data_IF_263785890953
#
_entry.id   IF_263785890953
#
_cell.length_a   1.000
_cell.length_b   1.000
_cell.length_c   1.000
_cell.angle_alpha   90.00
_cell.angle_beta   90.00
_cell.angle_gamma   90.00
#
_symmetry.space_group_name_H-M   'P 1'
#
loop_
_entity.id
_entity.type
_entity.pdbx_description
1 polymer ?
#
# COMPACT_ATOMS: atom_id res chain seq x y z
N UNK A 1 -4.68 -21.43 -18.74
CA UNK A 1 -4.28 -20.33 -18.62
C UNK A 1 -3.79 -20.07 -19.66
N UNK A 2 -3.80 -18.53 -20.34
CA UNK A 2 -3.27 -18.06 -21.05
C UNK A 2 -2.29 -17.33 -20.89
N UNK A 3 -0.79 -17.79 -21.04
CA UNK A 3 0.32 -17.57 -20.47
C UNK A 3 0.58 -16.13 -21.12
N UNK A 4 0.65 -15.85 -22.24
CA UNK A 4 0.47 -15.01 -22.79
C UNK A 4 -0.26 -13.62 -22.69
N UNK A 5 -1.13 -13.57 -22.38
CA UNK A 5 -2.31 -12.70 -21.97
C UNK A 5 -1.22 -12.34 -20.67
N UNK A 6 -1.81 -13.55 -19.38
CA UNK A 6 -1.35 -13.34 -18.31
C UNK A 6 0.11 -12.27 -18.54
N UNK A 7 1.05 -12.67 -19.39
CA UNK A 7 2.45 -11.86 -19.17
C UNK A 7 2.28 -9.92 -19.60
N UNK A 8 1.45 -9.95 -20.54
CA UNK A 8 0.86 -8.81 -21.08
C UNK A 8 0.00 -7.96 -20.13
N UNK A 9 -0.55 -8.29 -19.20
CA UNK A 9 -1.01 -8.16 -18.03
C UNK A 9 -0.54 -7.33 -17.13
N UNK A 10 0.39 -8.47 -16.87
CA UNK A 10 1.14 -8.14 -15.51
C UNK A 10 2.48 -7.00 -16.12
N UNK A 11 3.26 -7.13 -17.34
CA UNK A 11 3.54 -6.17 -17.93
C UNK A 11 3.40 -4.64 -17.84
N UNK A 12 1.93 -4.46 -18.03
CA UNK A 12 1.08 -3.71 -17.64
C UNK A 12 0.76 -2.60 -16.99
N UNK A 13 0.88 -3.66 -15.90
CA UNK A 13 0.70 -3.12 -14.40
C UNK A 13 1.83 -2.71 -13.90
N UNK A 14 2.98 -3.65 -14.23
CA UNK A 14 4.33 -3.21 -14.18
C UNK A 14 4.53 -1.88 -14.29
N UNK A 15 3.92 -1.56 -16.16
CA UNK A 15 4.71 -0.13 -16.78
C UNK A 15 3.18 1.18 -16.31
N UNK A 16 2.43 0.81 -15.43
CA UNK A 16 1.60 1.43 -14.80
C UNK A 16 2.15 2.12 -13.45
N UNK A 17 2.55 1.42 -13.06
CA UNK A 17 3.65 1.47 -11.71
C UNK A 17 4.46 2.53 -12.17
N UNK A 18 5.61 2.43 -13.07
CA UNK A 18 7.22 2.91 -12.86
C UNK A 18 6.91 3.77 -14.08
N UNK A 19 6.16 4.18 -14.90
CA UNK A 19 5.64 5.64 -15.34
C UNK A 19 5.27 6.53 -15.49
N UNK A 20 4.75 6.44 -13.71
CA UNK A 20 3.98 7.73 -13.01
C UNK A 20 2.99 7.75 -13.33
N UNK A 21 2.18 7.25 -14.34
CA UNK A 21 0.68 7.20 -14.43
C UNK A 21 -0.13 7.09 -13.13
N UNK A 22 0.48 5.71 -12.46
CA UNK A 22 -0.60 5.39 -11.68
C UNK A 22 -0.50 6.97 -10.45
N UNK A 23 0.69 7.25 -10.32
CA UNK A 23 0.74 8.47 -9.17
C UNK A 23 0.00 9.52 -9.96
N UNK A 24 0.05 10.35 -11.16
CA UNK A 24 -0.99 11.33 -12.21
C UNK A 24 -2.26 10.73 -11.57
N UNK A 25 -2.79 9.44 -11.87
CA UNK A 25 -4.50 9.38 -11.64
C UNK A 25 -4.89 9.49 -10.52
N UNK A 26 -4.18 8.72 -9.39
CA UNK A 26 -4.28 8.94 -7.99
C UNK A 26 -4.29 10.57 -7.50
N UNK A 27 -3.26 10.98 -7.96
CA UNK A 27 -3.51 12.22 -7.35
C UNK A 27 -4.32 13.28 -8.01
N UNK A 28 -4.79 13.20 -9.54
CA UNK A 28 -6.01 13.60 -9.73
C UNK A 28 -7.36 13.42 -9.12
N UNK A 29 -7.32 12.03 -8.79
CA UNK A 29 -8.26 11.62 -8.02
C UNK A 29 -8.71 12.55 -6.97
N UNK A 30 -7.63 12.53 -5.77
CA UNK A 30 -7.48 12.75 -4.64
C UNK A 30 -7.58 14.38 -4.22
N UNK A 31 -6.99 15.05 -5.22
CA UNK A 31 -7.19 16.55 -5.56
C UNK A 31 -8.78 16.82 -5.89
N UNK A 32 -10.21 15.90 -6.25
CA UNK A 32 -11.22 15.85 -6.17
C UNK A 32 -11.76 15.31 -5.09
N UNK A 33 -11.10 15.17 -4.22
CA UNK A 33 -12.01 14.04 -3.11
C UNK A 33 -12.01 15.38 -1.74
N UNK A 34 -12.12 16.69 -1.69
CA UNK A 34 -11.66 17.05 -0.98
C UNK A 34 -12.24 17.17 0.76
N UNK A 35 -13.89 16.72 0.44
CA UNK A 35 -14.91 15.92 1.91
C UNK A 35 -13.98 14.57 2.17
N UNK A 36 -12.96 13.96 1.81
CA UNK A 36 -12.44 12.59 2.24
C UNK A 36 -11.37 12.92 3.23
N UNK A 37 -12.09 12.30 4.49
CA UNK A 37 -11.28 12.61 5.88
C UNK A 37 -10.05 11.04 5.83
N UNK A 38 -10.48 9.79 5.12
CA UNK A 38 -10.44 8.53 5.61
C UNK A 38 -9.71 7.69 4.19
N UNK A 39 -8.55 7.49 4.24
CA UNK A 39 -8.18 6.51 3.48
C UNK A 39 -8.01 5.45 3.71
N UNK A 40 -8.19 4.18 3.37
CA UNK A 40 -8.26 2.45 3.82
C UNK A 40 -7.51 1.97 2.24
N UNK A 41 -6.55 1.17 2.62
CA UNK A 41 -6.16 0.43 1.61
C UNK A 41 -5.99 -0.83 2.07
N UNK A 42 -7.44 -2.14 1.20
CA UNK A 42 -7.38 -3.02 2.10
C UNK A 42 -7.35 -3.84 0.81
N UNK A 43 -7.66 -5.46 1.04
CA UNK A 43 -7.73 -6.55 -0.37
C UNK A 43 -8.73 -7.32 0.13
N UNK A 44 -9.66 -7.06 0.79
CA UNK A 44 -10.67 -7.83 1.54
C UNK A 44 -11.72 -7.94 0.36
N UNK A 45 -11.96 -7.89 -0.84
CA UNK A 45 -12.13 -7.79 -2.00
C UNK A 45 -11.38 -8.07 -3.35
N UNK A 46 -12.03 -9.22 -4.06
CA UNK A 46 -11.69 -9.58 -4.90
C UNK A 46 -11.80 -7.98 -5.99
N UNK A 47 -10.23 -7.23 -6.33
CA UNK A 47 -10.49 -6.23 -7.25
C UNK A 47 -11.76 -5.99 -8.33
N UNK A 48 -11.91 -5.24 -8.70
CA UNK A 48 -13.33 -5.04 -9.69
C UNK A 48 -13.09 -5.76 -11.47
N UNK A 49 -11.41 -5.80 -11.55
CA UNK A 49 -10.88 -6.25 -12.74
C UNK A 49 -10.78 -7.52 -12.45
N UNK A 50 -11.08 -8.49 -11.51
CA UNK A 50 -10.95 -9.63 -11.20
C UNK A 50 -11.11 -10.89 -11.72
N UNK A 51 -12.73 -10.93 -12.38
CA UNK A 51 -13.83 -11.20 -13.46
C UNK A 51 -13.14 -10.97 -14.44
N UNK A 52 -12.92 -9.97 -14.83
CA UNK A 52 -12.40 -9.54 -16.08
C UNK A 52 -10.80 -10.00 -16.73
N UNK A 53 -10.04 -10.48 -16.06
CA UNK A 53 -9.15 -10.71 -15.81
C UNK A 53 -8.85 -12.47 -15.82
N UNK A 54 -9.82 -13.05 -15.06
CA UNK A 54 -10.54 -14.63 -15.13
C UNK A 54 -10.63 -14.83 -16.52
N UNK A 55 -11.42 -14.24 -17.42
CA UNK A 55 -11.61 -14.10 -18.78
C UNK A 55 -10.98 -14.24 -19.59
N UNK A 56 -9.79 -13.59 -19.29
CA UNK A 56 -8.88 -13.40 -20.47
C UNK A 56 -7.38 -14.60 -20.07
N UNK A 57 -7.38 -14.87 -18.96
CA UNK A 57 -6.12 -15.58 -18.56
C UNK A 57 -6.50 -16.82 -18.21
N UNK A 58 -7.72 -17.17 -17.94
CA UNK A 58 -8.18 -18.42 -17.59
C UNK A 58 -8.51 -18.87 -15.70
N UNK A 59 -7.75 -17.77 -15.87
CA UNK A 59 -7.58 -17.98 -13.80
C UNK A 59 -7.86 -16.64 -13.26
N UNK A 60 -8.12 -16.48 -11.86
CA UNK A 60 -7.95 -15.29 -10.79
C UNK A 60 -6.93 -14.74 -11.23
N UNK A 61 -6.55 -13.48 -10.78
CA UNK A 61 -5.77 -13.32 -10.05
C UNK A 61 -5.04 -13.56 -8.65
N UNK A 62 -3.61 -14.07 -8.47
CA UNK A 62 -3.34 -14.57 -6.89
C UNK A 62 -3.66 -13.17 -6.02
N UNK A 63 -4.25 -13.97 -4.90
CA UNK A 63 -4.06 -13.35 -3.35
C UNK A 63 -3.09 -13.06 -3.06
N UNK A 64 -2.30 -14.37 -3.36
CA UNK A 64 -1.05 -14.93 -2.08
C UNK A 64 -0.09 -13.53 -2.74
N UNK A 65 0.62 -13.49 -1.27
CA UNK A 65 1.77 -12.60 -1.16
C UNK A 65 2.95 -13.14 -0.77
N UNK A 66 3.20 -14.14 -0.92
CA UNK A 66 4.31 -15.08 -0.31
C UNK A 66 5.58 -15.06 -0.89
N UNK A 67 5.32 -14.45 -2.82
CA UNK A 67 6.21 -14.22 -3.64
C UNK A 67 7.03 -13.11 -3.69
N UNK A 68 8.26 -12.91 -3.60
CA UNK A 68 9.20 -11.70 -3.02
C UNK A 68 8.31 -11.12 -4.13
N UNK A 69 8.61 -11.41 -5.84
CA UNK A 69 7.88 -9.99 -6.44
C UNK A 69 6.38 -9.26 -6.30
N UNK A 70 5.58 -10.30 -5.60
CA UNK A 70 4.40 -9.82 -4.98
C UNK A 70 4.31 -8.77 -3.96
N UNK A 71 5.45 -8.91 -3.14
CA UNK A 71 5.90 -7.78 -1.71
C UNK A 71 6.51 -6.53 -2.64
N UNK A 72 7.37 -7.14 -3.47
CA UNK A 72 8.01 -5.53 -4.31
C UNK A 72 6.93 -4.53 -4.78
N UNK A 73 5.76 -5.85 -5.58
CA UNK A 73 4.50 -5.10 -6.26
C UNK A 73 3.83 -4.47 -5.47
N UNK A 74 3.48 -4.86 -3.91
CA UNK A 74 2.67 -3.95 -3.03
C UNK A 74 3.26 -3.09 -2.43
N UNK A 75 4.68 -3.04 -2.05
CA UNK A 75 5.87 -1.95 -1.66
C UNK A 75 5.70 -0.54 -2.90
N UNK A 76 5.86 -0.82 -3.98
CA UNK A 76 5.52 0.10 -5.13
C UNK A 76 4.15 0.57 -5.19
N UNK A 77 3.06 -0.49 -5.18
CA UNK A 77 1.86 0.27 -4.71
C UNK A 77 1.34 0.82 -3.67
N UNK A 78 1.87 0.83 -2.32
CA UNK A 78 1.74 1.58 -1.53
C UNK A 78 2.50 2.88 -1.32
N UNK A 79 3.56 2.90 -2.15
CA UNK A 79 4.48 4.10 -2.13
C UNK A 79 3.86 5.19 -3.41
N UNK A 80 3.30 4.80 -4.58
CA UNK A 80 2.58 5.41 -5.05
C UNK A 80 1.52 5.92 -4.56
N UNK A 81 0.64 5.12 -3.60
CA UNK A 81 -0.62 5.66 -3.29
C UNK A 81 0.07 7.06 -2.22
N UNK A 82 1.15 6.68 -1.72
CA UNK A 82 1.37 7.80 -0.56
C UNK A 82 1.97 9.28 -1.04
N UNK A 83 2.90 8.82 -2.39
CA UNK A 83 2.99 9.73 -3.20
C UNK A 83 2.08 10.89 -3.99
N UNK A 84 0.99 9.83 -4.55
CA UNK A 84 -0.39 10.88 -4.93
C UNK A 84 -1.16 11.22 -3.97
N UNK A 85 -1.25 10.79 -2.99
CA UNK A 85 -1.52 11.76 -1.54
C UNK A 85 -0.78 13.03 -1.33
N UNK A 86 0.35 12.95 -0.79
CA UNK A 86 1.20 13.76 -1.05
C UNK A 86 1.31 14.73 -1.92
N UNK A 87 1.48 14.53 -3.54
CA UNK A 87 1.33 15.47 -4.37
C UNK A 87 -0.55 16.40 -4.79
N UNK A 88 -0.95 15.44 -4.35
CA UNK A 88 -2.66 15.85 -4.11
C UNK A 88 -3.13 17.23 -3.26
N UNK A 89 -2.34 17.22 -1.83
CA UNK A 89 -2.51 17.86 -0.73
C UNK A 89 -3.92 17.84 0.10
N UNK A 90 -4.29 16.75 -0.40
CA UNK A 90 -5.69 16.12 0.61
C UNK A 90 -4.91 15.93 1.81
N UNK A 91 -6.11 16.35 2.63
CA UNK A 91 -5.66 16.30 4.24
C UNK A 91 -6.60 15.15 4.79
N UNK A 92 -5.70 13.94 5.28
CA UNK A 92 -6.81 12.71 5.76
C UNK A 92 -6.52 13.02 7.19
N UNK A 93 -7.90 12.57 7.90
CA UNK A 93 -7.31 12.47 9.45
C UNK A 93 -7.60 10.84 10.12
N UNK A 94 -8.10 9.84 8.98
CA UNK A 94 -7.89 8.19 9.44
C UNK A 94 -7.10 8.05 7.95
N UNK A 95 -6.11 7.39 8.34
CA UNK A 95 -5.47 6.38 7.38
C UNK A 95 -4.98 5.01 8.34
N UNK A 96 -5.72 3.83 7.56
CA UNK A 96 -5.86 2.04 7.76
C UNK A 96 -5.20 1.75 6.44
N UNK A 97 -4.78 0.49 6.90
CA UNK A 97 -3.34 -0.30 6.05
C UNK A 97 -3.93 -1.70 6.57
N UNK A 98 -5.27 -2.58 5.70
CA UNK A 98 -5.66 -3.55 5.92
C UNK A 98 -5.20 -4.52 4.69
N UNK A 99 -3.93 -4.76 4.18
CA UNK A 99 -3.31 -5.88 3.30
C UNK A 99 -3.74 -7.11 4.58
N UNK A 100 -4.16 -8.35 3.55
CA UNK A 100 -4.62 -10.01 4.17
C UNK A 100 -5.77 -9.68 5.07
N UNK A 101 -6.85 -9.26 4.70
CA UNK A 101 -8.22 -9.89 5.74
C UNK A 101 -7.67 -11.06 5.80
N UNK A 102 -8.37 -11.53 7.35
CA UNK A 102 -7.95 -12.40 8.21
C UNK A 102 -6.83 -13.78 8.27
N UNK A 103 -5.88 -13.14 7.28
CA UNK A 103 -4.47 -14.31 7.89
C UNK A 103 -3.38 -13.75 6.45
N UNK A 104 -2.89 -12.66 6.12
CA UNK A 104 -1.75 -12.08 5.47
C UNK A 104 -1.33 -10.88 5.95
N UNK A 105 -0.57 -10.85 6.71
CA UNK A 105 -0.24 -9.26 7.17
C UNK A 105 0.44 -8.64 5.97
N UNK A 106 0.96 -7.20 6.42
CA UNK A 106 1.24 -6.84 5.31
C UNK A 106 3.05 -6.76 5.57
N UNK A 107 3.91 -7.27 5.25
CA UNK A 107 5.44 -6.93 5.40
C UNK A 107 5.76 -5.75 5.93
N UNK A 108 6.65 -4.68 6.59
CA UNK A 108 6.53 -3.85 7.28
C UNK A 108 7.82 -3.69 6.26
N UNK A 109 8.48 -4.02 5.39
CA UNK A 109 9.22 -3.50 4.60
C UNK A 109 8.69 -2.48 4.00
N UNK A 110 7.40 -3.06 3.13
CA UNK A 110 6.97 -2.07 2.66
C UNK A 110 6.46 -1.10 3.23
N UNK A 111 6.96 -0.25 4.51
CA UNK A 111 6.46 0.87 4.98
C UNK A 111 8.12 1.58 5.29
N UNK A 112 8.93 0.66 4.48
CA UNK A 112 10.86 0.85 4.84
C UNK A 112 10.82 2.39 4.04
N UNK A 113 11.71 3.10 3.83
CA UNK A 113 11.36 4.40 3.58
C UNK A 113 11.22 4.86 2.55
N UNK A 114 10.10 5.13 2.05
CA UNK A 114 9.51 5.74 0.68
C UNK A 114 10.27 7.42 1.02
N UNK A 115 11.80 7.45 -0.16
CA UNK A 115 12.36 8.59 0.12
C UNK A 115 11.98 9.95 -0.10
N UNK A 116 10.48 9.72 -0.55
CA UNK A 116 9.49 11.13 -0.39
C UNK A 116 9.09 11.67 1.04
N UNK A 117 8.72 10.54 1.87
CA UNK A 117 8.50 10.72 3.45
C UNK A 117 9.19 11.56 3.82
N UNK A 118 10.85 11.41 3.41
CA UNK A 118 11.80 12.13 4.31
C UNK A 118 12.47 13.08 3.71
N UNK A 119 11.95 13.38 2.09
CA UNK A 119 12.24 14.74 1.28
C UNK A 119 11.66 15.81 1.34
N UNK A 120 10.32 15.69 2.31
CA UNK A 120 9.75 16.66 2.62
C UNK A 120 8.57 16.23 3.46
N UNK A 121 8.17 17.20 4.36
CA UNK A 121 7.23 17.12 5.48
C UNK A 121 5.60 16.72 4.17
N UNK A 122 4.73 15.49 4.94
CA UNK A 122 3.83 15.01 4.24
C UNK A 122 2.67 16.26 4.52
N UNK A 123 2.25 16.76 3.53
CA UNK A 123 0.91 17.68 3.77
C UNK A 123 -0.16 17.21 4.68
N UNK A 124 -0.25 16.02 4.51
CA UNK A 124 -1.41 15.12 5.14
C UNK A 124 -0.61 14.77 6.81
N UNK A 125 0.74 14.37 7.34
CA UNK A 125 0.92 14.17 8.58
C UNK A 125 0.52 14.71 9.68
N UNK A 126 0.22 16.00 9.36
CA UNK A 126 -0.46 17.07 10.15
C UNK A 126 -1.44 17.12 10.55
N UNK A 127 -2.52 16.59 9.74
CA UNK A 127 -3.78 16.14 9.35
C UNK A 127 -4.09 14.82 10.15
N UNK A 128 -3.44 13.81 10.06
CA UNK A 128 -3.66 12.38 10.56
C UNK A 128 -3.41 12.30 11.69
N UNK A 129 -4.79 12.10 12.36
CA UNK A 129 -5.15 11.99 13.78
C UNK A 129 -5.13 9.98 14.44
N UNK A 130 -5.40 9.38 13.40
CA UNK A 130 -5.70 7.71 13.26
C UNK A 130 -5.13 6.95 12.28
N UNK A 131 -4.66 5.83 12.95
CA UNK A 131 -3.39 5.23 12.25
C UNK A 131 -3.85 3.90 12.77
N UNK A 132 -4.18 2.92 11.65
CA UNK A 132 -4.24 1.56 11.64
C UNK A 132 -3.43 0.81 11.04
N UNK A 133 -2.67 -0.36 11.80
CA UNK A 133 -1.77 -1.08 10.35
C UNK A 133 -1.66 -2.66 11.11
N UNK A 134 -2.31 -3.52 10.30
CA UNK A 134 -1.71 -4.81 10.43
C UNK A 134 -0.44 -5.22 9.42
N UNK A 135 0.27 -5.71 10.41
CA UNK A 135 1.73 -5.92 9.97
C UNK A 135 2.27 -7.28 10.85
N UNK A 136 2.83 -7.97 9.82
CA UNK A 136 3.29 -9.18 9.84
C UNK A 136 4.60 -9.23 11.21
N UNK A 137 4.84 -10.34 11.97
CA UNK A 137 5.92 -10.48 12.63
C UNK A 137 7.06 -10.71 11.95
N UNK A 138 7.40 -10.99 10.88
CA UNK A 138 8.53 -11.47 10.17
C UNK A 138 9.02 -12.81 9.84
N UNK A 139 8.30 -13.79 10.88
CA UNK A 139 8.76 -15.07 10.64
C UNK A 139 8.60 -15.96 9.57
N UNK A 140 7.61 -15.44 8.45
CA UNK A 140 7.31 -15.92 7.41
C UNK A 140 8.08 -15.59 5.73
N UNK A 141 8.80 -14.05 6.71
CA UNK A 141 9.59 -13.75 5.49
C UNK A 141 11.26 -13.35 5.62
N UNK A 142 11.76 -14.46 6.57
CA UNK A 142 13.04 -13.89 7.14
C UNK A 142 13.42 -12.74 7.16
N UNK A 143 12.82 -11.83 7.96
CA UNK A 143 12.97 -10.26 7.90
C UNK A 143 14.08 -10.14 8.51
N UNK A 144 14.77 -9.35 9.19
CA UNK A 144 15.79 -8.96 9.58
C UNK A 144 15.09 -8.47 11.05
N UNK A 145 14.71 -9.13 12.29
CA UNK A 145 13.98 -8.78 13.39
C UNK A 145 14.98 -7.43 13.94
N UNK A 146 15.92 -6.88 13.65
CA UNK A 146 16.77 -5.77 14.07
C UNK A 146 16.17 -4.17 13.33
N UNK A 147 15.73 -4.29 12.05
CA UNK A 147 15.41 -3.39 10.93
C UNK A 147 13.78 -3.22 11.39
N UNK A 148 12.65 -4.66 10.97
CA UNK A 148 11.70 -4.01 10.48
C UNK A 148 11.32 -2.71 11.81
N UNK A 149 11.06 -3.17 13.15
CA UNK A 149 10.89 -2.58 14.42
C UNK A 149 11.08 -1.03 14.13
N UNK A 150 12.53 -0.70 13.64
CA UNK A 150 12.79 0.58 13.40
C UNK A 150 11.81 1.12 12.03
N UNK A 151 11.99 0.67 11.09
CA UNK A 151 11.29 1.14 9.90
C UNK A 151 9.98 1.32 10.41
N UNK A 152 9.14 0.38 10.96
CA UNK A 152 7.26 0.69 11.89
C UNK A 152 7.76 2.67 12.18
N UNK A 153 8.77 2.10 12.84
CA UNK A 153 8.81 3.28 14.25
C UNK A 153 8.96 4.51 13.59
N UNK A 154 9.99 4.78 12.58
CA UNK A 154 10.30 5.98 11.57
C UNK A 154 8.93 5.95 10.61
N UNK A 155 8.52 5.43 10.27
CA UNK A 155 7.01 5.75 10.29
C UNK A 155 5.68 6.25 10.76
N UNK A 156 5.49 5.63 11.87
CA UNK A 156 4.77 6.82 12.58
C UNK A 156 5.07 7.61 13.44
N UNK A 157 6.64 8.20 13.57
CA UNK A 157 7.12 9.40 13.80
C UNK A 157 6.88 10.65 12.48
N UNK A 158 6.50 9.82 11.74
CA UNK A 158 6.01 11.11 10.60
C UNK A 158 4.76 11.98 10.98
N UNK A 159 3.74 11.19 11.84
CA UNK A 159 2.75 11.83 12.39
C UNK A 159 2.68 12.49 13.87
N UNK A 160 3.06 13.69 13.90
CA UNK A 160 3.00 14.65 15.01
C UNK A 160 1.70 14.73 15.68
N UNK A 161 0.54 14.54 15.37
CA UNK A 161 -0.78 14.99 15.67
C UNK A 161 -1.33 13.54 16.11
N UNK A 162 -0.94 12.48 15.72
CA UNK A 162 -1.44 10.75 15.90
C UNK A 162 -1.70 10.84 17.49
N UNK A 163 -3.56 10.79 17.86
CA UNK A 163 -3.83 10.72 18.78
C UNK A 163 -4.34 9.03 19.23
N UNK A 164 -4.65 8.12 17.89
CA UNK A 164 -5.16 7.06 18.27
C UNK A 164 -3.89 6.40 17.32
N UNK A 165 -3.72 5.07 17.84
CA UNK A 165 -2.65 3.97 17.25
C UNK A 165 -3.71 2.55 17.47
N UNK A 166 -3.43 1.71 16.05
CA UNK A 166 -3.80 0.45 16.41
C UNK A 166 -2.88 0.01 15.63
N UNK A 167 -1.72 -1.07 16.40
CA UNK A 167 -1.31 -2.02 15.75
C UNK A 167 -2.05 -3.52 15.49
N UNK A 168 -1.93 -4.44 14.70
CA UNK A 168 -2.74 -5.28 14.84
C UNK A 168 -1.36 -6.10 13.89
N UNK A 169 -1.15 -7.72 15.37
CA UNK A 169 -0.07 -8.56 14.81
C UNK A 169 -0.62 -9.63 14.60
N UNK A 170 -0.19 -10.50 13.28
CA UNK A 170 -0.69 -11.87 12.75
C UNK A 170 0.44 -12.52 12.93
N UNK A 171 -0.06 -14.28 13.70
CA UNK A 171 1.29 -14.65 13.98
C UNK A 171 0.90 -15.98 12.90
#
# INVERSE_FOLDING_TARGET
VDTTKYRTYLADQNNLLSSGLAVAYLSSIFSKAKNCKTLIIDDDHRAWGANFLKRETGVYPTTTLDSLESQDFIASAFQTILIALTASGLRIETFQVYAGCVTVPINPEILSPCPVLWLSPLPFATSLTNLALAVDSGDNYALDSETWPSTLTQFIHCFPRLEKLELTFES
#
